data_IF_952293492692
#
_entry.id   IF_952293492692
#
_cell.length_a   1.000
_cell.length_b   1.000
_cell.length_c   1.000
_cell.angle_alpha   90.00
_cell.angle_beta   90.00
_cell.angle_gamma   90.00
#
_symmetry.space_group_name_H-M   'P 1'
#
loop_
_entity.id
_entity.type
_entity.pdbx_description
1 polymer ?
#
# COMPACT_ATOMS: atom_id res chain seq x y z
N UNK A 1 12.30 8.14 -15.51
CA UNK A 1 12.53 6.68 -15.47
C UNK A 1 11.21 5.65 -16.56
N UNK A 2 11.69 4.72 -16.99
CA UNK A 2 11.11 4.10 -18.11
C UNK A 2 10.22 2.74 -17.73
N UNK A 3 9.48 3.09 -17.10
CA UNK A 3 8.12 1.75 -16.66
C UNK A 3 8.37 0.34 -16.27
N UNK A 4 9.82 0.79 -15.34
CA UNK A 4 10.51 -0.14 -14.81
C UNK A 4 10.93 -0.04 -13.17
N UNK A 5 11.41 -0.87 -11.95
CA UNK A 5 11.28 -0.82 -10.73
C UNK A 5 13.21 -0.87 -10.84
N UNK A 6 13.56 0.83 -10.37
CA UNK A 6 15.12 0.53 -9.72
C UNK A 6 14.90 1.29 -8.44
N UNK A 7 16.15 0.68 -7.84
CA UNK A 7 16.41 0.47 -6.64
C UNK A 7 17.86 1.76 -6.86
N UNK A 8 18.06 2.67 -6.19
CA UNK A 8 19.06 3.34 -6.52
C UNK A 8 19.82 3.96 -5.39
N UNK A 9 18.98 3.65 -4.55
CA UNK A 9 19.51 3.97 -2.82
C UNK A 9 20.51 3.02 -2.64
N UNK A 10 20.89 2.17 -2.68
CA UNK A 10 21.40 1.14 -2.62
C UNK A 10 22.41 1.28 -0.65
N UNK A 11 23.07 2.55 -0.57
CA UNK A 11 23.91 2.88 0.94
C UNK A 11 22.51 2.53 1.75
N UNK A 12 21.28 3.21 1.73
CA UNK A 12 20.43 3.28 2.62
C UNK A 12 19.41 2.01 2.46
N UNK A 13 19.16 1.46 1.56
CA UNK A 13 18.78 0.29 1.45
C UNK A 13 18.43 -0.88 2.38
N UNK A 14 19.48 -0.78 3.78
CA UNK A 14 18.75 -1.57 4.93
C UNK A 14 18.39 -1.08 6.11
N UNK A 15 18.11 0.41 6.43
CA UNK A 15 17.38 1.45 6.90
C UNK A 15 16.36 1.28 6.75
N UNK A 16 15.94 1.27 5.41
CA UNK A 16 14.80 1.79 4.46
C UNK A 16 13.76 0.54 4.67
N UNK A 17 14.49 -0.66 4.11
CA UNK A 17 13.62 -1.82 4.26
C UNK A 17 13.65 -2.47 6.31
N UNK A 18 14.28 -1.45 7.38
CA UNK A 18 13.95 -1.85 8.27
C UNK A 18 12.67 -0.70 8.70
N UNK A 19 12.62 0.07 7.85
CA UNK A 19 11.33 1.44 8.08
C UNK A 19 9.84 0.60 7.13
N UNK A 20 10.18 0.61 6.27
CA UNK A 20 9.06 0.24 5.27
C UNK A 20 10.03 -1.68 4.69
N UNK A 21 9.70 -2.67 5.23
CA UNK A 21 9.72 -3.72 5.01
C UNK A 21 9.20 -4.41 3.83
N UNK A 22 8.57 -4.14 3.45
CA UNK A 22 7.73 -4.73 1.91
C UNK A 22 7.72 -3.89 0.99
N UNK A 23 9.39 -2.32 1.00
CA UNK A 23 9.13 -1.72 0.14
C UNK A 23 9.48 -2.16 -1.34
N UNK A 24 9.82 -3.43 -1.73
CA UNK A 24 10.46 -4.25 -2.73
C UNK A 24 8.39 -4.53 -3.37
N UNK A 25 8.14 -5.04 -2.46
CA UNK A 25 6.37 -5.11 -2.55
C UNK A 25 5.92 -4.41 -3.13
N UNK A 26 6.04 -3.07 -2.53
CA UNK A 26 5.05 -1.89 -2.89
C UNK A 26 5.73 -1.23 -4.38
N UNK A 27 6.86 -1.00 -4.45
CA UNK A 27 7.58 -1.14 -6.12
C UNK A 27 6.82 -1.86 -6.90
N UNK A 28 6.71 -3.10 -6.84
CA UNK A 28 6.31 -4.27 -7.67
C UNK A 28 5.03 -3.98 -7.36
N UNK A 29 4.03 -3.78 -6.73
CA UNK A 29 2.48 -3.38 -6.83
C UNK A 29 2.47 -2.21 -7.57
N UNK A 30 3.57 -1.10 -7.68
CA UNK A 30 3.15 0.27 -8.83
C UNK A 30 3.31 -0.63 -9.78
N UNK A 31 4.33 -1.51 -10.30
CA UNK A 31 4.66 -2.20 -11.52
C UNK A 31 3.19 -2.84 -11.91
N UNK A 32 2.52 -3.69 -11.24
CA UNK A 32 1.47 -4.73 -11.07
C UNK A 32 0.36 -3.48 -11.76
N UNK A 33 0.03 -2.37 -11.05
CA UNK A 33 -1.08 -1.56 -11.38
C UNK A 33 -1.03 -0.92 -12.26
N UNK A 34 0.43 -0.58 -13.02
CA UNK A 34 0.59 0.12 -14.30
C UNK A 34 0.55 -1.01 -15.93
N UNK A 35 1.00 -2.27 -15.55
CA UNK A 35 1.89 -3.35 -16.27
C UNK A 35 0.29 -3.96 -16.94
N UNK A 36 0.10 -4.59 -15.46
CA UNK A 36 -1.04 -5.85 -15.62
C UNK A 36 -2.35 -5.28 -15.47
N UNK A 37 -3.06 -4.36 -14.27
CA UNK A 37 -3.97 -4.09 -14.64
C UNK A 37 -4.87 -3.80 -15.67
N UNK A 38 -6.20 -3.60 -15.53
CA UNK A 38 -7.08 -2.41 -16.98
C UNK A 38 -6.78 -1.43 -16.51
N UNK A 39 -6.33 -0.66 -17.79
CA UNK A 39 -6.08 0.84 -17.14
C UNK A 39 -4.93 1.36 -16.52
N UNK A 40 -3.90 0.49 -16.47
CA UNK A 40 -2.66 1.16 -15.57
C UNK A 40 -2.95 1.88 -14.32
N UNK A 41 -2.59 2.65 -14.42
CA UNK A 41 -3.05 3.64 -12.93
C UNK A 41 -4.61 4.33 -13.30
N UNK A 42 -4.80 4.37 -13.88
CA UNK A 42 -5.79 4.58 -14.44
C UNK A 42 -7.02 3.73 -14.24
N UNK A 43 -7.08 2.92 -13.32
CA UNK A 43 -7.71 1.92 -12.82
C UNK A 43 -9.07 2.38 -12.00
N UNK A 44 -10.06 2.17 -12.88
CA UNK A 44 -11.34 2.81 -11.93
C UNK A 44 -11.77 2.14 -10.66
N UNK A 45 -11.65 0.99 -10.24
CA UNK A 45 -11.69 0.18 -9.54
C UNK A 45 -11.01 0.22 -8.38
N UNK A 46 -9.78 0.48 -8.02
CA UNK A 46 -8.68 1.62 -7.77
C UNK A 46 -8.86 2.76 -7.04
N UNK A 47 -9.54 3.64 -8.46
CA UNK A 47 -9.75 4.98 -8.13
C UNK A 47 -11.07 4.96 -7.02
N UNK A 48 -12.29 4.26 -7.72
CA UNK A 48 -13.25 4.33 -6.94
C UNK A 48 -13.25 3.96 -5.39
N UNK A 49 -12.65 2.48 -5.31
CA UNK A 49 -12.26 2.73 -3.17
C UNK A 49 -11.16 3.28 -2.87
N UNK A 50 -10.29 4.36 -3.53
CA UNK A 50 -9.58 5.05 -2.68
C UNK A 50 -10.66 6.16 -2.74
N UNK A 51 -10.98 6.83 -3.40
CA UNK A 51 -11.96 7.95 -3.11
C UNK A 51 -12.89 7.29 -1.79
N UNK A 52 -13.71 6.41 -1.88
CA UNK A 52 -14.76 5.97 -0.75
C UNK A 52 -13.79 5.73 0.73
N UNK A 53 -12.28 5.08 0.91
CA UNK A 53 -11.53 5.13 1.97
C UNK A 53 -11.08 7.04 2.31
N UNK A 54 -10.71 7.75 0.93
CA UNK A 54 -10.34 8.83 1.55
C UNK A 54 -11.42 9.62 2.11
N UNK A 55 -12.61 9.99 1.36
CA UNK A 55 -13.89 9.88 1.69
C UNK A 55 -14.81 9.48 3.74
N UNK A 56 -13.92 8.38 3.87
CA UNK A 56 -14.45 7.91 5.02
C UNK A 56 -13.44 8.53 5.95
N UNK A 57 -12.27 9.21 6.12
CA UNK A 57 -11.21 9.98 6.69
C UNK A 57 -10.71 8.64 7.44
N UNK A 58 -10.98 7.60 7.72
CA UNK A 58 -9.95 6.43 8.28
C UNK A 58 -8.27 6.18 8.33
N UNK A 59 -8.17 6.91 7.27
CA UNK A 59 -6.71 7.23 7.23
C UNK A 59 -5.92 8.44 7.58
N UNK A 60 -6.59 9.51 7.99
CA UNK A 60 -5.97 10.53 8.34
C UNK A 60 -5.45 10.79 9.84
N UNK A 61 -5.58 9.92 10.62
CA UNK A 61 -4.62 9.81 11.52
C UNK A 61 -4.55 8.43 11.93
N UNK A 62 -3.41 7.54 11.87
CA UNK A 62 -2.67 6.26 11.74
C UNK A 62 -1.57 6.03 12.29
N UNK A 63 -1.57 5.00 12.80
CA UNK A 63 0.18 4.49 13.63
C UNK A 63 1.15 4.56 12.27
N UNK A 64 1.97 4.68 12.52
CA UNK A 64 3.31 4.64 11.66
C UNK A 64 4.78 3.85 12.14
N UNK A 65 5.21 3.07 11.96
CA UNK A 65 6.53 2.46 12.86
C UNK A 65 7.23 3.14 11.90
N UNK A 66 8.57 3.72 12.50
CA UNK A 66 10.12 3.95 12.22
C UNK A 66 10.56 2.76 11.79
N UNK A 67 12.26 3.00 11.36
CA UNK A 67 13.13 2.21 11.69
C UNK A 67 13.66 1.41 12.98
N UNK A 68 13.22 1.94 13.48
CA UNK A 68 13.98 1.42 15.05
C UNK A 68 12.16 0.98 15.89
N UNK A 69 11.40 1.04 15.04
CA UNK A 69 10.29 0.42 15.80
C UNK A 69 8.89 1.22 16.71
N UNK A 70 9.71 2.36 16.91
CA UNK A 70 8.59 3.01 17.46
C UNK A 70 7.40 3.54 16.74
N UNK A 71 6.21 3.82 17.23
CA UNK A 71 5.25 4.53 16.81
C UNK A 71 4.56 5.92 17.25
N UNK A 72 4.61 6.53 16.07
CA UNK A 72 4.17 7.29 15.44
C UNK A 72 2.73 7.71 15.28
N UNK A 73 2.04 9.37 15.22
CA UNK A 73 0.72 9.26 14.59
C UNK A 73 0.63 10.23 13.10
N UNK A 74 0.05 9.69 11.98
CA UNK A 74 0.46 10.26 11.37
C UNK A 74 -0.69 10.12 10.17
N UNK A 75 -0.71 10.95 8.90
CA UNK A 75 -1.84 10.59 7.81
C UNK A 75 -1.38 9.37 7.09
N UNK A 76 -1.87 8.68 6.91
CA UNK A 76 -1.50 7.45 6.02
C UNK A 76 -0.67 7.45 4.53
N UNK A 77 0.36 7.20 4.31
CA UNK A 77 0.76 7.42 2.80
C UNK A 77 -0.43 6.90 1.81
N UNK A 78 -0.64 5.89 2.24
CA UNK A 78 -2.03 5.73 1.20
C UNK A 78 -2.64 6.85 0.77
N UNK A 79 -2.93 7.95 1.57
CA UNK A 79 -3.73 8.77 1.31
C UNK A 79 -3.42 10.17 0.37
N UNK A 80 -2.04 9.55 -0.37
CA UNK A 80 -1.25 10.64 -1.17
C UNK A 80 -2.28 10.73 -2.62
N UNK A 81 -1.89 9.05 -3.14
CA UNK A 81 -3.14 8.73 -4.42
C UNK A 81 -3.36 7.79 -4.55
N UNK A 82 -4.29 7.32 -5.55
CA UNK A 82 -4.81 6.18 -5.90
C UNK A 82 -3.57 4.75 -6.31
N UNK A 83 -2.36 5.33 -6.26
CA UNK A 83 -1.48 4.34 -6.82
C UNK A 83 -0.45 3.90 -5.06
N UNK A 84 -0.70 4.69 -4.49
CA UNK A 84 0.14 4.99 -2.98
C UNK A 84 -1.11 3.96 -1.80
N UNK A 85 -2.18 4.06 -2.31
CA UNK A 85 -3.30 3.25 -1.97
C UNK A 85 -3.76 2.01 -2.15
N UNK A 86 -3.13 1.70 -3.19
CA UNK A 86 -3.04 0.06 -3.78
C UNK A 86 -1.69 -0.49 -3.37
N UNK A 87 -0.76 0.31 -3.29
CA UNK A 87 0.68 -0.53 -2.75
C UNK A 87 1.29 -0.68 -1.38
N UNK A 88 0.15 0.32 -0.50
CA UNK A 88 0.45 0.25 0.69
C UNK A 88 -0.73 -0.57 1.30
N UNK A 89 -1.94 -0.93 0.85
CA UNK A 89 -2.53 -1.67 1.27
C UNK A 89 -2.02 -3.39 0.59
N UNK A 90 -1.51 -3.41 -0.57
CA UNK A 90 -0.93 -4.51 -1.14
C UNK A 90 -0.41 -4.90 -0.04
N UNK A 91 1.21 -4.02 0.59
CA UNK A 91 1.92 -4.81 1.69
C UNK A 91 1.02 -5.00 2.95
N UNK A 92 0.13 -4.40 3.03
CA UNK A 92 -0.83 -4.82 4.59
C UNK A 92 -1.21 -6.36 4.10
N UNK A 93 -2.28 -6.38 2.82
CA UNK A 93 -2.64 -7.64 2.42
C UNK A 93 -2.01 -8.74 2.18
N UNK A 94 -0.65 -8.87 1.89
CA UNK A 94 0.33 -9.95 1.76
C UNK A 94 1.22 -9.98 3.16
N UNK A 95 1.79 -8.89 3.88
CA UNK A 95 2.62 -9.07 4.49
C UNK A 95 2.76 -7.87 5.71
N UNK A 96 3.59 -6.91 5.58
CA UNK A 96 3.56 -5.88 6.91
C UNK A 96 3.69 -4.39 6.02
N UNK A 97 2.55 -3.66 6.64
CA UNK A 97 2.74 -2.23 6.07
C UNK A 97 3.72 -1.52 7.14
N UNK A 98 4.31 -0.26 7.22
CA UNK A 98 5.16 0.65 7.85
C UNK A 98 3.41 1.44 9.08
N UNK A 99 2.49 1.82 8.05
CA UNK A 99 1.70 2.60 8.20
C UNK A 99 0.25 1.34 9.06
N UNK A 100 -0.08 1.71 9.85
CA UNK A 100 -1.73 0.73 9.85
C UNK A 100 -2.54 0.93 8.94
N UNK A 101 -3.43 0.01 8.15
CA UNK A 101 -3.35 -1.03 9.40
C UNK A 101 -1.73 -2.06 8.87
N UNK A 102 -1.77 -2.25 9.68
CA UNK A 102 0.19 -3.23 9.48
C UNK A 102 0.07 -4.57 8.85
N UNK A 103 -0.95 -5.55 8.67
CA UNK A 103 -1.56 -6.33 8.35
C UNK A 103 -2.73 -6.86 7.87
N UNK A 104 -3.28 -8.36 7.25
CA UNK A 104 -4.29 -8.42 6.24
C UNK A 104 -5.91 -8.03 7.23
N UNK A 105 -4.95 -8.94 8.85
CA UNK A 105 -6.27 -8.97 9.45
C UNK A 105 -6.70 -7.15 10.76
N UNK A 106 -5.82 -6.61 10.36
CA UNK A 106 -6.17 -5.19 10.58
C UNK A 106 -6.27 -4.50 9.22
N UNK A 107 -6.25 -4.81 8.22
CA UNK A 107 -6.97 -4.20 6.65
C UNK A 107 -8.71 -4.40 7.09
N UNK A 108 -8.57 -5.95 7.22
CA UNK A 108 -9.98 -6.42 7.27
C UNK A 108 -10.72 -5.91 8.01
N UNK A 109 -10.26 -5.26 9.05
CA UNK A 109 -11.44 -4.57 10.12
C UNK A 109 -11.21 -3.10 9.70
N UNK A 110 -10.12 -1.87 9.23
CA UNK A 110 -10.06 -1.06 8.86
C UNK A 110 -10.51 -0.36 7.94
N UNK A 111 -10.47 -1.34 6.41
CA UNK A 111 -10.91 -1.15 5.34
C UNK A 111 -11.37 -2.59 4.91
N UNK A 112 -12.19 -3.32 4.93
CA UNK A 112 -12.75 -4.45 4.45
C UNK A 112 -13.11 -4.51 3.08
N UNK A 113 -13.19 -2.90 2.12
CA UNK A 113 -13.55 -2.80 0.75
C UNK A 113 -12.28 -3.18 -0.05
N UNK A 114 -11.19 -2.49 0.84
CA UNK A 114 -9.52 -2.76 0.06
C UNK A 114 -9.30 -4.01 0.37
N UNK A 115 -9.75 -4.90 1.18
CA UNK A 115 -9.54 -6.32 0.64
C UNK A 115 -10.12 -7.33 0.18
N UNK A 116 -11.59 -7.00 0.41
CA UNK A 116 -12.43 -7.76 -1.07
C UNK A 116 -11.86 -7.18 -2.10
N UNK A 117 -11.40 -5.67 -2.76
CA UNK A 117 -10.51 -5.12 -3.87
C UNK A 117 -9.38 -6.40 -4.52
N UNK A 118 -8.52 -6.32 -2.94
CA UNK A 118 -7.14 -6.90 -3.09
C UNK A 118 -6.95 -8.36 -3.62
N UNK A 119 -8.11 -9.12 -3.29
CA UNK A 119 -8.35 -10.09 -3.33
C UNK A 119 -8.57 -10.79 -5.12
N UNK A 120 -9.67 -9.63 -5.45
CA UNK A 120 -10.28 -9.77 -7.16
C UNK A 120 -9.00 -9.31 -7.47
N UNK A 121 -8.25 -8.34 -7.63
CA UNK A 121 -7.55 -8.12 -8.65
C UNK A 121 -5.99 -8.48 -8.74
N UNK A 122 -5.58 -9.01 -7.18
CA UNK A 122 -4.68 -10.25 -7.53
C UNK A 122 -4.70 -11.67 -7.41
N UNK A 123 -6.24 -11.84 -8.08
CA UNK A 123 -6.73 -13.13 -8.69
C UNK A 123 -6.26 -14.16 -7.51
N UNK A 124 -6.71 -14.24 -6.00
CA UNK A 124 -6.60 -15.32 -4.71
C UNK A 124 -8.05 -15.29 -4.41
N UNK A 125 -8.09 -16.51 -4.53
CA UNK A 125 -9.15 -17.00 -3.92
C UNK A 125 -9.69 -16.91 -2.28
N UNK A 126 -11.10 -16.55 -2.04
CA UNK A 126 -11.46 -16.25 -0.66
C UNK A 126 -10.54 -17.14 0.60
#
# INVERSE_FOLDING_TARGET
MVNGVEFTDIPDFESETRRMPNFTLHELAHAYHDRVLPGGFSNAEIATAYKAAKASQRYERVQRKDAAGKIHWDRAYAMTNPMEYFAECTEAFFSRNDFYPFNRTELQQHDPDADALLVRLWGRKP
#
